data_IF_765285039377
#
_entry.id   IF_765285039377
#
_cell.length_a   1.000
_cell.length_b   1.000
_cell.length_c   1.000
_cell.angle_alpha   90.00
_cell.angle_beta   90.00
_cell.angle_gamma   90.00
#
_symmetry.space_group_name_H-M   'P 1'
#
loop_
_entity.id
_entity.type
_entity.pdbx_description
1 polymer ?
#
# COMPACT_ATOMS: atom_id res chain seq x y z
N UNK A 1 19.49 -22.46 -11.92
CA UNK A 1 18.30 -21.86 -12.76
C UNK A 1 19.33 -20.72 -13.23
N UNK A 2 19.21 -20.59 -14.73
CA UNK A 2 19.53 -18.86 -15.24
C UNK A 2 18.53 -17.89 -14.68
N UNK A 3 19.03 -17.08 -14.46
CA UNK A 3 17.81 -15.50 -14.60
C UNK A 3 16.97 -15.65 -15.33
N UNK A 4 16.03 -15.99 -14.98
CA UNK A 4 14.44 -15.68 -16.26
C UNK A 4 14.94 -13.97 -16.77
N UNK A 5 14.80 -14.57 -18.62
CA UNK A 5 14.57 -13.10 -19.02
C UNK A 5 13.27 -11.91 -19.08
N UNK A 6 13.62 -11.10 -19.51
CA UNK A 6 12.67 -10.17 -19.27
C UNK A 6 11.44 -10.73 -20.07
N UNK A 7 11.26 -11.33 -21.03
CA UNK A 7 10.64 -11.96 -21.93
C UNK A 7 9.70 -13.11 -21.17
N UNK A 8 10.24 -13.57 -20.59
CA UNK A 8 9.93 -14.87 -20.40
C UNK A 8 9.13 -14.72 -18.68
N UNK A 9 9.45 -13.25 -17.69
CA UNK A 9 8.79 -12.51 -16.88
C UNK A 9 7.60 -11.98 -17.50
N UNK A 10 7.53 -11.61 -18.67
CA UNK A 10 6.23 -11.01 -19.23
C UNK A 10 5.12 -12.10 -19.56
N UNK A 11 5.59 -13.28 -20.09
CA UNK A 11 4.86 -14.48 -20.32
C UNK A 11 4.16 -15.02 -18.86
N UNK A 12 5.23 -14.99 -17.63
CA UNK A 12 4.77 -15.47 -16.87
C UNK A 12 3.44 -14.08 -16.01
N UNK A 13 3.99 -13.04 -16.23
CA UNK A 13 2.95 -12.04 -15.46
C UNK A 13 1.35 -11.90 -16.86
N UNK A 14 1.42 -12.38 -17.93
CA UNK A 14 0.36 -12.75 -18.91
C UNK A 14 -0.59 -14.04 -18.16
N UNK A 15 0.44 -15.04 -17.79
CA UNK A 15 -0.23 -16.19 -17.53
C UNK A 15 -0.92 -16.40 -15.97
N UNK A 16 -0.15 -15.16 -14.94
CA UNK A 16 -0.82 -14.72 -14.02
C UNK A 16 -2.10 -14.09 -13.30
N UNK A 17 -1.99 -12.60 -14.98
CA UNK A 17 -3.04 -12.07 -14.84
C UNK A 17 -4.48 -12.85 -15.45
N UNK A 18 -4.06 -13.77 -16.12
CA UNK A 18 -5.52 -14.92 -16.39
C UNK A 18 -5.59 -15.94 -16.16
N UNK A 19 -5.09 -16.17 -14.55
CA UNK A 19 -5.38 -16.86 -13.70
C UNK A 19 -4.59 -18.20 -13.76
N UNK A 20 -3.83 -18.18 -14.72
CA UNK A 20 -2.97 -19.70 -15.15
C UNK A 20 -1.69 -19.89 -15.00
N UNK A 21 -1.04 -19.25 -13.71
CA UNK A 21 0.17 -19.62 -13.14
C UNK A 21 -0.05 -20.60 -12.14
N UNK A 22 0.79 -21.39 -11.97
CA UNK A 22 1.52 -22.51 -11.45
C UNK A 22 2.55 -22.29 -10.16
N UNK A 23 2.65 -22.91 -9.09
CA UNK A 23 3.50 -22.64 -8.37
C UNK A 23 4.96 -22.25 -8.40
N UNK A 24 5.21 -22.79 -9.34
CA UNK A 24 6.98 -23.54 -10.07
C UNK A 24 7.04 -21.53 -10.61
N UNK A 25 6.16 -20.86 -11.51
CA UNK A 25 6.22 -19.49 -11.87
C UNK A 25 6.13 -18.68 -10.77
N UNK A 26 5.16 -18.36 -9.59
CA UNK A 26 5.07 -17.80 -8.22
C UNK A 26 6.48 -17.67 -8.15
N UNK A 27 7.45 -19.28 -7.95
CA UNK A 27 8.75 -19.22 -7.17
C UNK A 27 9.64 -18.86 -8.71
N UNK A 28 9.64 -18.66 -9.48
CA UNK A 28 10.57 -18.23 -10.58
C UNK A 28 9.81 -16.49 -10.49
N UNK A 29 9.11 -16.36 -10.46
CA UNK A 29 8.65 -14.58 -10.10
C UNK A 29 9.76 -14.04 -8.66
N UNK A 30 9.72 -14.89 -7.96
CA UNK A 30 9.98 -14.55 -6.59
C UNK A 30 11.69 -15.02 -6.30
N UNK A 31 12.05 -15.61 -7.04
CA UNK A 31 13.92 -15.57 -7.66
C UNK A 31 14.11 -14.37 -8.03
N UNK A 32 13.22 -13.83 -9.06
CA UNK A 32 13.84 -12.62 -10.07
C UNK A 32 13.90 -11.73 -8.76
N UNK A 33 13.26 -11.67 -8.45
CA UNK A 33 12.75 -10.58 -7.15
C UNK A 33 14.38 -10.22 -6.20
N UNK A 34 14.68 -11.73 -6.09
CA UNK A 34 15.21 -11.83 -4.92
C UNK A 34 16.80 -12.27 -5.44
N UNK A 35 16.68 -12.36 -6.77
CA UNK A 35 18.39 -12.25 -7.48
C UNK A 35 19.05 -10.79 -7.81
N UNK A 36 18.38 -9.98 -7.60
CA UNK A 36 19.10 -8.46 -8.31
C UNK A 36 18.77 -8.47 -9.56
N UNK A 37 17.73 -9.09 -10.37
CA UNK A 37 17.85 -8.94 -11.61
C UNK A 37 18.00 -7.06 -12.27
N UNK A 38 18.16 -6.93 -12.99
CA UNK A 38 17.36 -5.53 -13.88
C UNK A 38 16.63 -4.85 -13.24
N UNK A 39 16.31 -3.61 -13.23
CA UNK A 39 14.70 -2.88 -12.42
C UNK A 39 13.56 -3.34 -13.15
N UNK A 40 13.46 -3.78 -15.09
CA UNK A 40 12.07 -3.54 -15.84
C UNK A 40 11.91 -5.24 -14.85
N UNK A 41 12.83 -6.42 -14.97
CA UNK A 41 12.39 -8.18 -14.54
C UNK A 41 11.90 -7.79 -13.18
N UNK A 42 12.88 -6.92 -12.52
CA UNK A 42 11.87 -6.89 -11.22
C UNK A 42 10.60 -6.56 -10.87
N UNK A 43 10.51 -5.05 -11.52
CA UNK A 43 8.85 -4.89 -11.43
C UNK A 43 7.63 -5.64 -12.41
N UNK A 44 8.05 -6.50 -13.57
CA UNK A 44 7.35 -7.53 -14.26
C UNK A 44 7.02 -8.96 -12.71
N UNK A 45 8.48 -8.79 -12.22
CA UNK A 45 8.16 -10.25 -11.37
C UNK A 45 7.26 -9.85 -10.23
N UNK A 46 7.02 -8.56 -9.68
CA UNK A 46 5.85 -8.12 -8.85
C UNK A 46 4.61 -8.30 -9.85
N UNK A 47 4.58 -7.90 -10.60
CA UNK A 47 3.18 -7.74 -10.99
C UNK A 47 2.58 -9.49 -11.13
N UNK A 48 4.19 -10.46 -11.22
CA UNK A 48 3.40 -11.53 -11.58
C UNK A 48 2.78 -12.06 -10.10
N UNK A 49 3.59 -11.45 -8.91
CA UNK A 49 2.90 -11.53 -7.82
C UNK A 49 2.12 -11.04 -7.28
N UNK A 50 1.68 -9.77 -7.75
CA UNK A 50 0.27 -9.53 -7.86
C UNK A 50 -0.66 -10.28 -8.53
N UNK A 51 -0.52 -10.98 -9.48
CA UNK A 51 -1.71 -11.54 -9.70
C UNK A 51 -1.96 -13.07 -9.70
N UNK A 52 -1.04 -13.17 -8.91
CA UNK A 52 -1.22 -14.58 -7.91
C UNK A 52 -2.17 -14.83 -7.66
N UNK A 53 -2.22 -13.56 -6.62
CA UNK A 53 -2.99 -13.75 -5.43
C UNK A 53 -2.26 -14.00 -4.24
N UNK A 54 -2.59 -14.17 -2.88
CA UNK A 54 -1.96 -14.76 -2.02
C UNK A 54 -0.86 -15.61 -2.23
N UNK A 55 0.15 -15.22 -2.09
CA UNK A 55 1.24 -16.23 -1.76
C UNK A 55 1.95 -16.62 -0.40
N UNK A 56 1.74 -16.30 0.65
CA UNK A 56 2.03 -16.57 2.04
C UNK A 56 3.37 -16.27 2.24
N UNK A 57 3.91 -17.62 1.64
CA UNK A 57 5.36 -18.04 1.38
C UNK A 57 6.29 -17.33 0.89
N UNK A 58 5.86 -15.90 0.12
CA UNK A 58 6.92 -15.06 -0.49
C UNK A 58 6.53 -13.70 0.02
N UNK A 59 5.40 -13.58 1.43
CA UNK A 59 5.67 -12.25 2.14
C UNK A 59 6.34 -11.44 2.79
N UNK A 60 7.63 -12.81 3.62
CA UNK A 60 9.13 -12.11 3.90
C UNK A 60 10.18 -11.80 2.70
N UNK A 61 9.85 -11.66 1.63
CA UNK A 61 10.09 -11.18 0.53
C UNK A 61 9.43 -9.75 0.36
N UNK A 62 8.52 -10.15 -0.06
CA UNK A 62 7.15 -8.56 -0.60
C UNK A 62 8.04 -7.53 0.93
N UNK A 63 7.94 -8.13 2.41
CA UNK A 63 8.08 -7.31 3.44
C UNK A 63 9.62 -6.37 3.36
N UNK A 64 10.64 -7.79 3.25
CA UNK A 64 12.16 -7.55 2.94
C UNK A 64 12.40 -6.44 1.81
N UNK A 65 11.31 -6.37 0.72
CA UNK A 65 11.67 -5.02 -0.21
C UNK A 65 10.56 -3.91 0.20
N UNK A 66 10.15 -3.88 0.99
CA UNK A 66 9.42 -3.06 1.32
C UNK A 66 10.53 -1.96 2.79
N UNK A 67 10.97 -2.91 3.23
CA UNK A 67 12.46 -2.07 4.23
C UNK A 67 13.24 -1.52 3.37
N UNK A 68 14.12 -2.18 2.38
CA UNK A 68 15.07 -2.35 1.98
C UNK A 68 15.50 -1.22 0.74
N UNK A 69 14.41 -1.57 -0.55
CA UNK A 69 14.21 -0.97 -1.66
C UNK A 69 14.07 0.50 -1.40
N UNK A 70 14.67 1.47 -2.59
CA UNK A 70 14.44 2.71 -2.65
C UNK A 70 13.69 3.22 -3.93
N UNK A 71 13.62 2.22 -4.90
CA UNK A 71 12.73 2.16 -6.16
C UNK A 71 11.67 2.66 -5.68
N UNK A 72 10.74 3.45 -6.22
CA UNK A 72 9.44 4.23 -5.98
C UNK A 72 8.72 3.51 -6.71
N UNK A 73 8.70 2.65 -7.89
CA UNK A 73 7.79 1.18 -8.29
C UNK A 73 7.69 0.14 -7.87
N UNK A 74 9.42 -0.23 -7.29
CA UNK A 74 9.11 -1.07 -6.77
C UNK A 74 8.43 -1.52 -5.90
N UNK A 75 8.41 -0.43 -4.34
CA UNK A 75 7.85 -0.03 -3.33
C UNK A 75 5.71 0.31 -3.66
N UNK A 76 5.80 0.77 -4.93
CA UNK A 76 4.19 0.65 -5.39
C UNK A 76 3.74 -0.27 -5.06
N UNK A 77 4.49 -1.52 -6.06
CA UNK A 77 3.93 -2.27 -6.21
C UNK A 77 3.85 -3.59 -5.23
N UNK A 78 4.34 -3.20 -4.41
CA UNK A 78 4.71 -4.15 -2.50
C UNK A 78 3.79 -3.92 -2.10
N UNK A 79 3.25 -2.90 -2.15
CA UNK A 79 2.53 -1.75 -1.30
C UNK A 79 0.88 -1.98 -1.93
N UNK A 80 0.21 -2.51 -3.08
CA UNK A 80 -0.51 -3.05 -4.00
C UNK A 80 -0.75 -4.28 -3.28
N UNK A 81 0.25 -5.01 -3.66
CA UNK A 81 0.37 -6.63 -3.02
C UNK A 81 -0.22 -6.51 -1.61
N UNK A 82 0.27 -5.73 -0.50
CA UNK A 82 0.11 -6.01 0.67
C UNK A 82 -0.91 -5.76 1.24
N UNK A 83 -1.72 -4.06 0.29
CA UNK A 83 -2.70 -3.58 0.79
C UNK A 83 -4.36 -4.43 0.42
N UNK A 84 -3.60 -4.13 -1.47
CA UNK A 84 -5.23 -4.76 -1.91
C UNK A 84 -5.21 -6.17 -2.00
N UNK A 85 -4.37 -7.06 -2.71
CA UNK A 85 -4.16 -8.06 -2.99
C UNK A 85 -4.21 -9.47 -2.10
N UNK A 86 -3.66 -9.02 -1.28
CA UNK A 86 -2.81 -10.23 -0.21
C UNK A 86 -3.57 -9.72 1.64
N UNK A 87 -4.31 -8.49 1.45
CA UNK A 87 -4.69 -7.97 3.12
C UNK A 87 -3.35 -8.18 4.03
N UNK A 88 -2.28 -8.40 3.71
CA UNK A 88 -1.33 -8.43 5.20
C UNK A 88 -0.47 -7.20 5.44
N UNK A 89 -1.07 -6.08 5.14
CA UNK A 89 -0.66 -5.08 6.16
C UNK A 89 -0.08 -5.23 7.24
N UNK A 90 -0.64 -5.67 8.20
CA UNK A 90 -0.71 -6.40 9.80
C UNK A 90 1.02 -6.76 9.77
N UNK A 91 1.02 -7.50 8.86
CA UNK A 91 2.46 -8.55 8.86
C UNK A 91 3.61 -7.71 8.03
N UNK A 92 3.25 -6.25 8.01
CA UNK A 92 3.85 -5.64 7.34
C UNK A 92 3.80 -4.19 8.15
N UNK A 93 3.52 -4.16 9.06
CA UNK A 93 2.88 -2.51 9.81
C UNK A 93 3.56 -1.80 9.91
N UNK A 94 5.31 -1.98 10.36
CA UNK A 94 5.98 -1.42 10.70
C UNK A 94 6.96 -0.67 9.16
N UNK A 95 6.72 -1.50 8.51
CA UNK A 95 7.75 -1.06 7.17
C UNK A 95 6.29 0.22 6.29
N UNK A 96 4.84 -0.21 6.47
CA UNK A 96 4.11 0.56 5.47
C UNK A 96 4.25 1.53 6.81
N UNK A 97 3.95 1.86 8.30
CA UNK A 97 4.15 2.96 8.77
C UNK A 97 5.19 3.79 8.61
N UNK A 98 6.05 3.38 8.56
CA UNK A 98 7.66 3.99 7.80
C UNK A 98 7.33 4.91 7.13
N UNK A 99 6.62 4.58 5.55
CA UNK A 99 6.63 4.99 4.64
C UNK A 99 5.43 5.72 4.46
N UNK A 100 4.49 5.43 5.15
CA UNK A 100 3.31 7.17 5.53
C UNK A 100 3.72 7.98 6.46
N UNK A 101 4.96 7.89 7.14
CA UNK A 101 5.27 9.08 8.21
C UNK A 101 6.41 9.62 6.73
N UNK A 102 6.87 9.00 5.51
CA UNK A 102 7.48 9.90 4.71
C UNK A 102 8.52 9.66 4.64
N UNK A 103 9.91 9.35 3.83
CA UNK A 103 11.09 8.85 3.72
C UNK A 103 11.84 10.45 2.77
N UNK A 104 13.16 10.23 3.08
CA UNK A 104 13.96 11.54 2.67
C UNK A 104 13.64 11.38 0.74
N UNK A 105 14.38 10.26 0.59
CA UNK A 105 13.94 10.10 -0.72
C UNK A 105 13.06 9.48 -1.75
N UNK A 106 11.77 10.11 -1.05
CA UNK A 106 10.69 9.90 -2.24
C UNK A 106 10.28 11.31 -2.41
N UNK A 107 10.58 11.95 -2.75
CA UNK A 107 10.57 13.42 -3.17
C UNK A 107 9.05 13.87 -4.00
N UNK A 108 8.73 12.68 -4.65
CA UNK A 108 6.84 13.21 -5.16
C UNK A 108 6.09 13.05 -4.42
N UNK A 109 6.24 11.93 -3.56
CA UNK A 109 5.44 11.39 -2.36
C UNK A 109 4.58 10.08 -3.04
N UNK A 110 5.28 9.48 -3.79
CA UNK A 110 3.94 8.46 -4.87
C UNK A 110 4.23 7.69 -3.95
N UNK A 111 5.37 7.20 -2.85
CA UNK A 111 5.58 6.12 -2.03
C UNK A 111 4.59 6.06 -1.47
N UNK A 112 4.78 7.34 -0.48
CA UNK A 112 3.80 7.96 0.87
C UNK A 112 2.08 8.00 0.59
N UNK A 113 1.79 8.57 -0.84
CA UNK A 113 0.23 8.21 -1.03
C UNK A 113 0.05 6.82 -1.44
N UNK A 114 0.60 5.74 -1.67
CA UNK A 114 0.48 4.20 -1.80
C UNK A 114 0.50 3.43 -0.72
N UNK A 115 1.12 3.82 0.37
CA UNK A 115 1.23 3.50 1.59
C UNK A 115 -0.01 4.00 2.39
N UNK A 116 -0.25 5.24 2.27
CA UNK A 116 -1.47 5.66 2.94
C UNK A 116 -2.62 5.16 2.41
N UNK A 117 -2.41 4.95 1.18
CA UNK A 117 -3.89 3.52 0.32
C UNK A 117 -3.85 2.48 1.09
N UNK A 118 -2.73 1.72 1.21
CA UNK A 118 -2.66 0.26 1.78
C UNK A 118 -3.05 0.50 3.59
N UNK A 119 -2.80 1.76 3.91
CA UNK A 119 -3.02 1.71 5.40
C UNK A 119 -4.48 2.07 5.47
N UNK A 120 -4.98 2.79 4.89
CA UNK A 120 -6.29 3.16 4.75
C UNK A 120 -7.44 1.95 4.71
N UNK A 121 -6.96 0.79 3.21
CA UNK A 121 -7.47 -0.25 3.08
C UNK A 121 -7.20 -1.59 4.00
N UNK A 122 -6.29 -1.19 4.90
CA UNK A 122 -6.10 -1.92 6.16
C UNK A 122 -7.07 -1.69 7.33
N UNK A 123 -7.25 -0.27 7.48
CA UNK A 123 -7.86 0.55 8.61
C UNK A 123 -9.55 -0.26 8.40
N UNK A 124 -10.11 -0.38 6.96
CA UNK A 124 -11.43 -0.61 6.59
C UNK A 124 -11.82 -1.44 7.46
N UNK A 125 -11.14 -2.85 7.73
CA UNK A 125 -11.26 -4.20 8.01
C UNK A 125 -10.68 -4.60 9.52
N UNK A 126 -9.44 -3.61 10.00
CA UNK A 126 -8.88 -3.99 11.20
C UNK A 126 -8.56 -3.03 12.00
N UNK A 127 -8.52 -3.04 13.29
CA UNK A 127 -7.88 -1.54 13.99
C UNK A 127 -6.16 -2.27 13.90
N UNK A 128 -5.84 -0.90 13.42
CA UNK A 128 -4.06 -0.46 14.01
C UNK A 128 -4.56 1.17 14.61
N UNK A 129 -3.82 1.43 16.00
CA UNK A 129 -3.62 2.21 16.80
C UNK A 129 -2.18 2.85 16.00
N UNK A 130 -0.79 2.07 15.24
CA UNK A 130 0.22 2.97 14.74
C UNK A 130 -0.53 3.71 13.29
N UNK A 131 -1.15 2.78 12.37
CA UNK A 131 -1.38 3.42 11.21
C UNK A 131 -2.44 3.93 11.31
N UNK A 132 -3.45 4.45 12.35
CA UNK A 132 -4.80 5.73 12.06
C UNK A 132 -3.73 6.96 12.76
N UNK A 133 -3.58 6.24 13.57
CA UNK A 133 -2.06 7.83 14.28
C UNK A 133 -1.64 7.86 13.10
N UNK A 134 -0.88 7.38 12.32
CA UNK A 134 0.11 8.12 11.38
C UNK A 134 -0.84 8.65 10.20
N UNK A 135 -1.93 8.36 9.94
CA UNK A 135 -2.60 9.13 8.49
C UNK A 135 -3.26 10.36 9.83
N UNK A 136 -3.70 10.70 10.96
CA UNK A 136 -3.87 11.61 11.69
C UNK A 136 -2.94 12.56 11.64
N UNK A 137 -1.53 12.32 12.18
CA UNK A 137 -0.61 13.08 12.31
C UNK A 137 0.28 13.52 10.87
N UNK A 138 -0.45 13.17 9.66
CA UNK A 138 -0.06 13.17 8.43
C UNK A 138 -1.28 14.58 8.25
N UNK A 139 -2.60 14.31 8.57
CA UNK A 139 -3.56 15.56 7.81
C UNK A 139 -3.03 16.67 9.08
N UNK A 140 -2.62 16.66 9.97
CA UNK A 140 -2.56 17.13 10.68
C UNK A 140 -1.36 18.52 10.97
N UNK A 141 0.06 17.41 9.95
CA UNK A 141 1.45 18.01 9.93
C UNK A 141 1.47 18.70 8.11
N UNK A 142 0.19 18.50 7.63
CA UNK A 142 0.16 18.86 6.26
C UNK A 142 0.62 20.17 5.44
N UNK A 143 1.78 19.97 4.97
CA UNK A 143 2.27 21.42 4.00
C UNK A 143 1.31 22.10 3.26
N UNK A 144 0.45 21.43 2.82
CA UNK A 144 -0.31 22.33 1.66
C UNK A 144 -2.06 21.17 1.63
N UNK A 145 -2.75 22.13 1.46
CA UNK A 145 -3.93 21.69 1.20
C UNK A 145 -4.14 20.45 -0.06
N UNK A 146 -3.33 19.98 -0.88
CA UNK A 146 -3.36 18.93 -1.20
C UNK A 146 -3.32 17.97 -0.52
N UNK A 147 -2.15 17.62 0.08
CA UNK A 147 -1.90 16.82 1.87
C UNK A 147 -2.88 16.45 2.37
N UNK A 148 -3.56 17.58 2.66
CA UNK A 148 -4.27 17.49 4.03
C UNK A 148 -5.75 16.80 3.23
N UNK A 149 -6.00 17.08 1.85
CA UNK A 149 -7.36 16.57 1.56
C UNK A 149 -6.80 15.11 1.08
N UNK A 150 -5.71 14.53 0.95
CA UNK A 150 -5.27 13.27 0.45
C UNK A 150 -5.14 12.41 1.40
N UNK A 151 -4.89 12.90 2.81
CA UNK A 151 -4.69 12.26 4.32
C UNK A 151 -6.41 12.15 4.60
N UNK A 152 -7.12 13.20 4.12
CA UNK A 152 -8.32 12.95 4.56
C UNK A 152 -9.43 12.46 3.94
N UNK A 153 -8.87 11.88 2.57
CA UNK A 153 -9.45 10.96 1.90
C UNK A 153 -9.47 8.98 2.52
N UNK A 154 -7.75 9.58 2.97
CA UNK A 154 -7.47 8.01 3.22
C UNK A 154 -8.24 7.51 5.17
N UNK A 155 -8.41 8.70 5.43
CA UNK A 155 -9.03 8.74 6.86
C UNK A 155 -10.86 8.00 6.04
N UNK A 156 -10.80 8.87 5.27
CA UNK A 156 -12.59 9.01 5.21
C UNK A 156 -13.10 6.90 4.60
N UNK A 157 -12.54 6.44 3.80
CA UNK A 157 -12.18 5.52 3.49
C UNK A 157 -11.69 4.45 4.35
N UNK A 158 -10.66 4.64 5.65
CA UNK A 158 -10.59 4.00 6.54
C UNK A 158 -11.68 3.47 7.49
N UNK A 159 -12.47 4.67 7.74
CA UNK A 159 -13.84 4.71 8.51
C UNK A 159 -15.24 4.35 8.02
N UNK A 160 -14.88 3.78 6.59
CA UNK A 160 -16.00 3.49 5.62
C UNK A 160 -17.34 4.30 5.19
N UNK A 161 -16.65 5.87 5.64
CA UNK A 161 -17.72 6.87 5.26
C UNK A 161 -17.81 6.87 3.85
N UNK A 162 -16.56 6.26 3.03
CA UNK A 162 -17.05 6.27 1.49
C UNK A 162 -16.97 4.71 1.04
N UNK A 163 -17.68 4.42 0.68
CA UNK A 163 -17.25 2.75 -0.20
C UNK A 163 -16.45 2.62 -0.93
N UNK A 164 -16.44 3.78 -1.80
CA UNK A 164 -15.32 4.35 -2.72
C UNK A 164 -14.22 5.20 -2.56
N UNK A 165 -12.89 4.81 -2.80
CA UNK A 165 -12.19 5.83 -2.88
C UNK A 165 -12.34 7.11 -3.84
N UNK A 166 -13.40 7.37 -3.29
CA UNK A 166 -14.13 8.80 -3.64
C UNK A 166 -14.15 8.96 -5.19
N UNK A 167 -15.38 8.73 -5.86
CA UNK A 167 -15.46 9.06 -7.50
C UNK A 167 -15.35 10.13 -7.44
N UNK A 168 -14.51 10.54 -8.60
CA UNK A 168 -14.21 11.67 -9.49
C UNK A 168 -15.31 12.48 -9.45
N UNK A 169 -16.76 12.40 -9.52
CA UNK A 169 -17.63 13.16 -9.51
C UNK A 169 -18.62 14.23 -8.29
N UNK A 170 -18.02 14.08 -6.96
CA UNK A 170 -18.72 14.48 -5.67
C UNK A 170 -17.90 16.15 -6.01
N UNK A 171 -18.35 16.84 -5.04
CA UNK A 171 -17.92 17.94 -4.98
C UNK A 171 -16.76 18.29 -4.23
N UNK A 172 -16.00 19.09 -4.14
CA UNK A 172 -14.75 19.29 -4.11
C UNK A 172 -14.72 19.16 -2.40
N UNK A 173 -13.60 18.15 -1.86
CA UNK A 173 -13.84 18.34 -0.59
C UNK A 173 -12.91 19.22 -0.15
N UNK A 174 -13.41 20.35 0.21
CA UNK A 174 -13.26 21.65 1.05
C UNK A 174 -12.18 21.04 2.27
N UNK A 175 -11.02 21.28 2.45
CA UNK A 175 -10.71 20.84 3.77
C UNK A 175 -10.93 21.42 5.11
N UNK A 176 -11.81 22.44 4.93
CA UNK A 176 -13.07 23.04 5.89
C UNK A 176 -14.47 22.60 6.48
N UNK A 177 -15.09 21.70 5.03
CA UNK A 177 -16.25 21.53 5.20
C UNK A 177 -16.85 20.62 6.29
N UNK A 178 -17.77 21.13 6.58
CA UNK A 178 -18.68 20.08 7.80
C UNK A 178 -18.29 18.69 8.25
N UNK A 179 -18.22 17.81 6.85
CA UNK A 179 -17.78 16.79 6.52
C UNK A 179 -16.39 16.50 6.68
N UNK A 180 -15.28 17.31 6.72
CA UNK A 180 -13.62 17.06 6.64
C UNK A 180 -13.73 17.12 7.84
N UNK A 181 -13.78 18.05 8.94
CA UNK A 181 -14.49 17.53 10.20
C UNK A 181 -14.90 16.52 11.36
N UNK A 182 -15.95 16.04 10.55
CA UNK A 182 -16.20 14.59 10.85
C UNK A 182 -15.98 13.42 10.82
N UNK A 183 -14.93 13.76 9.59
CA UNK A 183 -14.11 12.65 9.78
C UNK A 183 -13.29 12.57 10.11
N UNK A 184 -12.30 13.56 10.66
CA UNK A 184 -11.17 13.48 11.71
C UNK A 184 -11.67 13.45 13.12
N UNK A 185 -12.87 14.11 13.56
CA UNK A 185 -13.31 13.60 14.33
C UNK A 185 -13.66 12.18 14.96
N UNK A 186 -14.14 11.38 13.58
CA UNK A 186 -14.81 9.94 13.95
C UNK A 186 -13.02 9.47 13.94
N UNK A 187 -12.12 9.45 13.36
CA UNK A 187 -11.12 9.16 13.30
C UNK A 187 -9.83 9.03 14.61
N UNK A 188 -10.42 9.98 15.25
CA UNK A 188 -9.89 10.53 16.41
C UNK A 188 -10.84 10.03 17.46
N UNK A 189 -12.18 9.68 17.79
CA UNK A 189 -12.72 8.92 18.21
C UNK A 189 -12.39 7.14 18.38
N UNK A 190 -12.21 7.31 16.62
CA UNK A 190 -11.57 5.67 16.71
C UNK A 190 -10.63 5.29 17.13
N UNK A 191 -9.94 6.31 17.23
CA UNK A 191 -7.92 5.99 18.00
C UNK A 191 -8.40 5.76 19.54
N UNK A 192 -9.06 6.86 19.95
CA UNK A 192 -9.43 6.73 22.00
C UNK A 192 -10.12 5.28 21.85
N UNK A 193 -10.74 5.22 21.03
CA UNK A 193 -11.59 3.50 21.40
C UNK A 193 -10.69 2.41 21.07
N UNK A 194 -10.15 2.19 20.15
CA UNK A 194 -9.39 1.17 19.88
C UNK A 194 -7.92 1.38 20.43
N UNK A 195 -7.58 2.16 21.14
CA UNK A 195 -6.22 1.95 21.77
C UNK A 195 -6.01 2.39 22.98
N UNK A 196 -7.46 2.79 23.58
CA UNK A 196 -7.66 3.14 25.62
C UNK A 196 -6.97 1.43 25.54
N UNK A 197 -7.39 0.68 25.18
CA UNK A 197 -7.14 -0.47 25.84
C UNK A 197 -6.37 -1.54 25.03
N UNK A 198 -5.36 -1.21 24.57
CA UNK A 198 -4.18 -1.87 23.84
C UNK A 198 -2.74 -1.68 24.98
#
# INVERSE_FOLDING_TARGET
MSPSTAEEMEELALRARRGRLDAAGVDAAAAAIASGTDPQTRRTALRVLYYAGSAAAHLPLVRRTLRESRDPDELIHCLRIVGRRWHAVAACEAEVDRLVRGVPWDETGDVRVSACSAAAEHLRGAASCTLLTALLDLHDAAASEDERLWALRCLAYADRATDELYPPERPPLEADAPFARSVVADARDRLRRDCADA
#
